data_IF_930229371765
#
_entry.id   IF_930229371765
#
_cell.length_a   1.000
_cell.length_b   1.000
_cell.length_c   1.000
_cell.angle_alpha   90.00
_cell.angle_beta   90.00
_cell.angle_gamma   90.00
#
_symmetry.space_group_name_H-M   'P 1'
#
loop_
_entity.id
_entity.type
_entity.pdbx_description
1 polymer ?
#
# COMPACT_ATOMS: atom_id res chain seq x y z
N UNK A 1 7.91 -14.71 -23.26
CA UNK A 1 7.83 -13.46 -21.79
C UNK A 1 7.99 -14.72 -20.41
N UNK A 2 8.47 -14.41 -19.87
CA UNK A 2 7.63 -15.55 -17.87
C UNK A 2 7.61 -14.18 -17.22
N UNK A 3 6.44 -14.82 -17.11
CA UNK A 3 5.46 -14.16 -15.50
C UNK A 3 6.07 -15.06 -14.36
N UNK A 4 6.87 -14.22 -13.56
CA UNK A 4 6.98 -15.03 -12.11
C UNK A 4 7.68 -13.95 -10.70
N UNK A 5 7.37 -14.09 -9.65
CA UNK A 5 8.20 -12.85 -8.40
C UNK A 5 8.80 -12.99 -8.40
N UNK A 6 9.21 -11.76 -7.89
CA UNK A 6 10.51 -11.08 -7.90
C UNK A 6 11.82 -11.67 -6.93
N UNK A 7 11.42 -13.28 -6.13
CA UNK A 7 12.53 -13.82 -5.32
C UNK A 7 13.10 -14.69 -6.70
N UNK A 8 12.53 -14.55 -7.91
CA UNK A 8 13.55 -15.47 -9.22
C UNK A 8 14.69 -14.42 -9.76
N UNK A 9 14.32 -13.19 -9.03
CA UNK A 9 15.14 -12.18 -10.33
C UNK A 9 16.87 -12.69 -10.15
N UNK A 10 17.81 -12.82 -8.84
CA UNK A 10 18.32 -13.40 -9.24
C UNK A 10 19.24 -14.41 -10.31
N UNK A 11 18.30 -15.65 -9.85
CA UNK A 11 18.72 -16.82 -11.17
C UNK A 11 18.46 -16.36 -12.55
N UNK A 12 17.65 -15.32 -12.72
CA UNK A 12 17.23 -14.94 -14.14
C UNK A 12 18.39 -14.05 -14.20
N UNK A 13 18.77 -12.89 -13.59
CA UNK A 13 19.93 -12.08 -13.91
C UNK A 13 20.89 -12.99 -14.21
N UNK A 14 21.31 -13.88 -13.09
CA UNK A 14 22.50 -14.92 -13.72
C UNK A 14 22.51 -15.77 -15.19
N UNK A 15 21.60 -16.36 -15.14
CA UNK A 15 21.19 -16.55 -16.52
C UNK A 15 21.46 -16.27 -17.64
N UNK A 16 20.68 -14.93 -17.59
CA UNK A 16 20.32 -13.78 -18.98
C UNK A 16 21.58 -12.52 -18.53
N UNK A 17 21.86 -12.36 -17.69
CA UNK A 17 22.99 -11.61 -18.06
C UNK A 17 22.19 -9.95 -18.41
N UNK A 18 22.87 -9.92 -19.56
CA UNK A 18 22.45 -8.11 -20.47
C UNK A 18 21.58 -8.40 -21.51
N UNK A 19 20.72 -9.60 -20.89
CA UNK A 19 19.73 -9.82 -22.30
C UNK A 19 18.49 -9.77 -21.44
N UNK A 20 18.83 -9.63 -20.16
CA UNK A 20 17.78 -9.51 -19.25
C UNK A 20 16.66 -8.45 -19.24
N UNK A 21 15.17 -8.24 -19.37
CA UNK A 21 14.47 -6.92 -19.65
C UNK A 21 13.04 -6.98 -18.56
N UNK A 22 13.26 -6.45 -17.93
CA UNK A 22 12.23 -6.01 -16.82
C UNK A 22 10.91 -5.17 -17.41
N UNK A 23 9.89 -5.52 -16.52
CA UNK A 23 8.35 -4.52 -17.36
C UNK A 23 7.05 -5.31 -16.57
N UNK A 24 6.74 -3.97 -15.96
CA UNK A 24 4.82 -4.50 -15.60
C UNK A 24 4.43 -5.39 -16.07
N UNK A 25 3.20 -5.77 -15.97
CA UNK A 25 2.33 -7.20 -16.00
C UNK A 25 1.80 -6.19 -17.24
N UNK A 26 1.39 -6.76 -18.56
CA UNK A 26 0.65 -6.39 -19.65
C UNK A 26 -0.79 -5.80 -19.47
N UNK A 27 -1.55 -4.82 -20.16
CA UNK A 27 -3.20 -5.23 -20.42
C UNK A 27 -3.10 -5.99 -21.24
N UNK A 28 -4.39 -6.47 -20.88
CA UNK A 28 -5.69 -7.64 -21.42
C UNK A 28 -7.14 -7.27 -21.79
N UNK A 29 -7.23 -7.86 -22.85
CA UNK A 29 -8.46 -7.44 -23.04
C UNK A 29 -9.38 -8.79 -23.23
N UNK A 30 -10.44 -8.85 -21.95
CA UNK A 30 -11.59 -10.01 -21.75
C UNK A 30 -12.43 -10.51 -23.01
N UNK A 31 -12.38 -11.37 -23.93
CA UNK A 31 -12.75 -11.75 -24.81
C UNK A 31 -14.63 -12.33 -23.96
N UNK A 32 -15.31 -12.75 -25.52
CA UNK A 32 -16.53 -13.08 -24.93
C UNK A 32 -16.91 -14.10 -24.65
N UNK A 33 -15.36 -14.96 -24.24
CA UNK A 33 -15.33 -16.91 -23.57
C UNK A 33 -14.94 -16.39 -22.04
N UNK A 34 -14.36 -14.82 -21.85
CA UNK A 34 -13.78 -14.53 -20.52
C UNK A 34 -14.82 -13.91 -19.65
N UNK A 35 -15.56 -12.92 -20.07
CA UNK A 35 -16.33 -12.62 -19.52
C UNK A 35 -17.51 -13.33 -18.47
N UNK A 36 -17.26 -12.58 -17.33
CA UNK A 36 -18.09 -13.16 -16.08
C UNK A 36 -18.46 -11.39 -15.79
N UNK A 37 -20.15 -12.79 -14.57
CA UNK A 37 -20.94 -11.21 -14.47
C UNK A 37 -20.95 -9.69 -15.76
N UNK A 38 -21.55 -8.67 -15.22
CA UNK A 38 -21.84 -7.41 -16.28
C UNK A 38 -20.87 -6.82 -17.28
N UNK A 39 -19.46 -7.22 -17.03
CA UNK A 39 -18.33 -7.08 -17.56
C UNK A 39 -18.18 -7.26 -19.18
N UNK A 40 -18.54 -6.15 -20.14
CA UNK A 40 -18.42 -6.48 -21.46
C UNK A 40 -17.44 -7.41 -22.36
N UNK A 41 -17.57 -8.03 -23.54
CA UNK A 41 -16.51 -8.40 -24.23
C UNK A 41 -15.67 -7.46 -24.54
N UNK A 42 -14.39 -7.18 -24.71
CA UNK A 42 -13.62 -6.12 -25.83
C UNK A 42 -13.06 -5.11 -24.53
N UNK A 43 -13.25 -5.28 -23.17
CA UNK A 43 -12.94 -3.95 -22.03
C UNK A 43 -11.76 -4.57 -21.74
N UNK A 44 -10.69 -3.52 -21.62
CA UNK A 44 -9.58 -4.02 -21.19
C UNK A 44 -9.32 -3.65 -19.83
N UNK A 45 -8.78 -4.56 -19.61
CA UNK A 45 -8.17 -4.30 -18.02
C UNK A 45 -6.41 -4.35 -18.15
N UNK A 46 -5.93 -3.47 -16.65
CA UNK A 46 -4.41 -3.83 -16.08
C UNK A 46 -4.39 -4.50 -15.12
N UNK A 47 -3.22 -5.18 -15.87
CA UNK A 47 -2.54 -6.54 -14.68
C UNK A 47 -2.36 -5.80 -13.47
N UNK A 48 -2.66 -6.35 -12.10
CA UNK A 48 -2.04 -5.52 -11.32
C UNK A 48 -1.15 -6.91 -10.12
N UNK A 49 -0.40 -6.65 -9.60
CA UNK A 49 0.16 -7.61 -8.31
C UNK A 49 -0.70 -8.05 -6.92
N UNK A 50 -0.34 -9.22 -6.62
CA UNK A 50 -0.74 -9.47 -5.16
C UNK A 50 0.73 -9.16 -4.42
N UNK A 51 0.82 -7.84 -3.78
CA UNK A 51 0.89 -7.18 -2.83
C UNK A 51 1.42 -7.70 -1.14
N UNK A 52 2.71 -8.15 -1.06
CA UNK A 52 3.26 -8.68 0.50
C UNK A 52 3.73 -7.38 1.54
N UNK A 53 2.32 -6.62 2.00
CA UNK A 53 2.75 -5.33 2.70
C UNK A 53 3.18 -6.00 4.39
N UNK A 54 4.59 -5.05 4.25
CA UNK A 54 5.36 -5.47 5.48
C UNK A 54 4.80 -4.14 6.64
N UNK A 55 4.12 -3.65 7.95
CA UNK A 55 3.66 -3.23 8.63
C UNK A 55 4.31 -3.52 9.91
N UNK A 56 4.10 -2.19 10.43
CA UNK A 56 4.39 -1.88 11.98
C UNK A 56 2.67 -1.67 12.56
N UNK A 57 2.56 -2.73 13.33
CA UNK A 57 1.43 -2.38 14.01
C UNK A 57 1.43 -2.37 16.05
N UNK A 58 0.71 -1.10 16.36
CA UNK A 58 0.96 -1.22 17.95
C UNK A 58 -0.10 -2.02 18.97
N UNK A 59 -0.12 -2.51 20.10
CA UNK A 59 -1.18 -3.17 20.42
C UNK A 59 -1.98 -1.73 20.84
N UNK A 60 -3.33 -2.40 20.95
CA UNK A 60 -4.29 -1.32 21.37
C UNK A 60 -4.34 -1.24 22.61
N UNK A 61 -4.89 -0.02 23.43
CA UNK A 61 -5.15 0.20 24.77
C UNK A 61 -3.69 0.10 25.74
N UNK A 62 -2.57 0.32 24.74
CA UNK A 62 -1.19 0.03 25.67
C UNK A 62 -0.89 1.89 26.10
N UNK A 63 -0.68 1.62 27.43
CA UNK A 63 -0.47 2.79 28.40
C UNK A 63 0.90 3.48 27.75
N UNK A 64 1.97 3.03 26.84
CA UNK A 64 2.84 3.83 26.17
C UNK A 64 2.03 4.10 24.54
N UNK A 65 0.96 4.46 24.51
CA UNK A 65 0.43 4.43 23.16
C UNK A 65 0.95 6.05 22.31
N UNK A 66 1.61 6.64 22.79
CA UNK A 66 2.21 7.98 22.73
C UNK A 66 3.84 7.64 22.20
N UNK A 67 4.74 7.01 22.55
CA UNK A 67 5.84 6.10 22.73
C UNK A 67 5.69 5.63 21.49
N UNK A 68 4.78 4.72 21.67
CA UNK A 68 4.70 3.88 20.58
C UNK A 68 4.18 4.28 18.92
N UNK A 69 3.32 5.68 19.03
CA UNK A 69 3.28 6.16 17.78
C UNK A 69 4.22 6.99 17.41
N UNK A 70 4.95 7.37 17.84
CA UNK A 70 6.45 8.20 17.52
C UNK A 70 7.05 7.30 17.03
N UNK A 71 7.73 5.89 17.64
CA UNK A 71 8.17 5.23 17.14
C UNK A 71 7.95 4.74 15.72
N UNK A 72 6.66 4.04 15.47
CA UNK A 72 6.07 3.96 14.25
C UNK A 72 6.05 4.68 12.87
N UNK A 73 5.58 6.04 13.59
CA UNK A 73 6.23 7.56 12.67
C UNK A 73 7.45 7.77 12.14
N UNK A 74 8.39 7.37 13.29
CA UNK A 74 9.78 7.48 12.35
C UNK A 74 10.43 6.03 11.93
N UNK A 75 9.99 5.20 12.09
CA UNK A 75 9.94 3.24 11.20
C UNK A 75 9.74 3.91 10.22
N UNK A 76 8.53 4.57 10.05
CA UNK A 76 7.76 4.17 8.37
C UNK A 76 8.01 6.09 7.89
N UNK A 77 9.30 6.89 7.98
CA UNK A 77 9.54 7.84 7.77
C UNK A 77 9.72 7.24 6.34
N UNK A 78 9.97 8.88 5.66
CA UNK A 78 10.13 8.50 4.04
C UNK A 78 12.05 8.41 3.87
N UNK A 79 12.67 8.34 5.04
CA UNK A 79 14.05 8.58 5.01
C UNK A 79 14.10 7.15 5.44
N UNK A 80 13.46 6.43 6.34
CA UNK A 80 13.54 4.61 6.60
C UNK A 80 13.78 4.40 5.82
N UNK A 81 12.12 4.12 5.06
CA UNK A 81 11.71 3.49 3.99
C UNK A 81 13.02 3.61 2.72
N UNK A 82 13.71 5.00 2.62
CA UNK A 82 14.77 4.92 1.63
C UNK A 82 15.90 4.36 1.91
N UNK A 83 16.20 4.04 3.14
CA UNK A 83 17.60 3.85 4.03
C UNK A 83 17.19 2.04 3.32
N UNK A 84 16.21 1.82 4.20
CA UNK A 84 15.42 0.14 4.09
C UNK A 84 15.47 -0.19 2.68
N UNK A 85 15.53 0.43 1.56
CA UNK A 85 15.66 0.05 0.45
C UNK A 85 16.95 -0.25 -0.18
N UNK A 86 17.78 0.93 0.22
CA UNK A 86 19.26 0.58 -0.20
C UNK A 86 20.00 -0.50 0.60
N UNK A 87 19.85 -0.66 1.69
CA UNK A 87 20.78 -1.75 2.63
C UNK A 87 19.70 -3.49 2.16
N UNK A 88 18.42 -3.32 2.11
CA UNK A 88 18.11 -4.46 2.07
C UNK A 88 16.50 -4.72 0.70
N UNK A 89 16.92 -4.01 0.08
CA UNK A 89 15.83 -3.94 -1.08
C UNK A 89 14.78 -4.16 -0.68
N UNK A 90 14.02 -3.26 0.11
CA UNK A 90 13.03 -3.22 0.37
C UNK A 90 12.24 -2.38 -0.25
N UNK A 91 11.03 -2.72 -0.66
CA UNK A 91 9.98 -1.66 -1.60
C UNK A 91 9.65 -1.01 -0.55
N UNK A 92 9.41 0.16 -0.65
CA UNK A 92 9.09 1.58 -0.40
C UNK A 92 7.17 1.35 -0.20
N UNK A 93 6.62 1.58 0.82
CA UNK A 93 5.16 2.22 0.20
C UNK A 93 4.57 3.74 0.18
N UNK A 94 6.17 4.74 0.31
CA UNK A 94 6.03 5.48 0.04
C UNK A 94 5.33 6.27 -1.13
N UNK A 95 4.31 7.13 -1.28
CA UNK A 95 3.55 6.90 -2.22
C UNK A 95 4.32 7.75 -3.82
N UNK A 96 5.16 9.11 -3.35
CA UNK A 96 6.37 9.38 -3.99
C UNK A 96 7.65 8.88 -4.06
N UNK A 97 7.67 7.69 -3.54
CA UNK A 97 9.44 6.98 -3.81
C UNK A 97 10.19 7.23 -4.80
N UNK A 98 8.87 6.76 -6.28
CA UNK A 98 9.91 6.39 -7.81
C UNK A 98 10.31 8.08 -7.88
N UNK A 99 9.58 9.22 -7.36
CA UNK A 99 10.14 10.20 -7.84
C UNK A 99 11.22 11.51 -6.67
N UNK A 100 11.40 11.20 -5.88
CA UNK A 100 11.79 11.50 -4.88
C UNK A 100 12.95 10.50 -4.05
N UNK A 101 13.25 9.43 -3.84
CA UNK A 101 14.48 8.84 -3.85
C UNK A 101 15.34 8.76 -4.52
N UNK A 102 16.56 9.32 -4.47
CA UNK A 102 17.64 9.61 -5.21
C UNK A 102 17.94 7.94 -5.25
N UNK A 103 17.77 6.94 -4.36
CA UNK A 103 18.40 5.39 -4.66
C UNK A 103 17.34 4.51 -5.27
N UNK A 104 16.17 5.28 -5.93
CA UNK A 104 15.63 4.72 -6.89
C UNK A 104 15.67 5.26 -8.58
N UNK A 105 17.08 6.56 -8.82
CA UNK A 105 17.43 6.90 -9.79
C UNK A 105 18.02 5.97 -10.49
N UNK A 106 18.04 5.73 -12.04
CA UNK A 106 18.94 5.06 -12.71
C UNK A 106 18.20 3.90 -13.70
N UNK A 107 19.03 3.86 -14.37
CA UNK A 107 18.76 2.64 -15.40
C UNK A 107 19.23 1.09 -15.16
N UNK A 108 19.95 0.89 -13.86
CA UNK A 108 20.23 -0.57 -13.58
C UNK A 108 18.55 -1.45 -14.08
N UNK A 109 19.23 -2.81 -14.22
CA UNK A 109 17.71 -3.76 -14.48
C UNK A 109 16.60 -4.36 -12.33
N UNK A 110 17.61 -3.98 -11.63
CA UNK A 110 17.42 -4.00 -10.27
C UNK A 110 16.02 -2.88 -10.44
N UNK A 111 16.83 -1.67 -10.83
CA UNK A 111 15.98 -0.23 -10.34
C UNK A 111 14.53 -0.64 -11.07
N UNK A 112 14.92 -0.82 -12.32
CA UNK A 112 13.54 -1.08 -13.49
C UNK A 112 12.92 -2.50 -12.82
N UNK A 113 13.17 -3.59 -11.93
CA UNK A 113 12.10 -4.31 -11.78
C UNK A 113 11.58 -3.41 -10.49
N UNK A 114 12.56 -2.73 -9.67
CA UNK A 114 12.04 -2.36 -8.17
C UNK A 114 10.82 -1.00 -8.87
N UNK A 115 11.03 0.22 -9.87
CA UNK A 115 10.46 1.06 -10.50
C UNK A 115 8.94 -0.17 -10.96
N UNK A 116 8.76 -0.74 -11.83
CA UNK A 116 8.13 -2.05 -11.84
C UNK A 116 7.18 -2.71 -11.27
N UNK A 117 7.61 -2.81 -9.73
CA UNK A 117 7.10 -3.03 -8.71
C UNK A 117 6.15 -2.28 -8.21
N UNK A 118 6.67 -1.40 -7.98
CA UNK A 118 5.90 -0.05 -7.59
C UNK A 118 4.92 0.43 -8.14
N UNK A 119 4.86 0.50 -9.57
CA UNK A 119 4.08 0.50 -11.13
C UNK A 119 2.76 -0.32 -10.34
N UNK A 120 3.01 -1.64 -10.73
CA UNK A 120 2.08 -2.67 -10.09
C UNK A 120 1.42 -2.71 -9.11
N UNK A 121 1.68 -2.02 -7.68
CA UNK A 121 1.57 -1.92 -6.55
C UNK A 121 0.54 -0.77 -6.85
N UNK A 122 0.56 -0.06 -7.73
CA UNK A 122 -0.41 0.95 -7.82
C UNK A 122 -2.31 0.69 -8.29
N UNK A 123 -2.21 -0.51 -8.57
CA UNK A 123 -3.15 -1.55 -9.30
C UNK A 123 -3.03 -2.83 -8.58
N UNK A 124 -2.35 -2.60 -7.41
CA UNK A 124 -2.35 -3.88 -6.98
C UNK A 124 -3.37 -4.02 -5.74
N UNK A 125 -3.64 -5.39 -5.32
CA UNK A 125 -4.25 -5.84 -4.31
C UNK A 125 -3.53 -6.32 -3.21
N UNK A 126 -3.49 -5.85 -1.54
CA UNK A 126 -2.41 -6.05 -0.60
C UNK A 126 -3.36 -7.24 -0.36
N UNK A 127 -2.16 -8.32 -0.50
CA UNK A 127 -2.69 -10.14 -0.27
C UNK A 127 -3.08 -10.41 1.65
N UNK A 128 -3.98 -11.01 1.74
CA UNK A 128 -4.18 -10.78 3.25
C UNK A 128 -3.54 -12.13 3.47
N UNK A 129 -2.61 -12.32 4.21
CA UNK A 129 -1.74 -13.84 4.47
C UNK A 129 -2.28 -13.00 6.01
N UNK A 130 -3.39 -14.04 6.61
CA UNK A 130 -3.97 -14.11 7.79
C UNK A 130 -4.85 -15.40 7.75
N UNK A 131 -3.95 -16.84 8.63
CA UNK A 131 -5.16 -18.32 8.74
C UNK A 131 -6.16 -17.52 9.35
N UNK A 132 -6.11 -16.63 10.01
CA UNK A 132 -7.48 -16.22 11.09
C UNK A 132 -8.02 -14.47 10.82
N UNK A 133 -9.11 -14.87 11.14
CA UNK A 133 -10.07 -13.12 10.13
C UNK A 133 -10.10 -12.03 11.67
N UNK A 134 -9.33 -12.57 12.00
CA UNK A 134 -9.44 -11.46 14.07
C UNK A 134 -8.38 -10.42 13.52
N UNK A 135 -7.33 -10.92 12.29
CA UNK A 135 -6.21 -9.69 11.78
C UNK A 135 -6.84 -9.14 10.32
N UNK A 136 -7.93 -8.68 10.21
CA UNK A 136 -8.27 -7.54 9.66
C UNK A 136 -7.70 -6.08 9.93
N UNK A 137 -6.55 -6.28 8.74
CA UNK A 137 -5.66 -4.89 8.69
C UNK A 137 -6.67 -3.89 8.13
N UNK A 138 -6.99 -2.88 9.32
CA UNK A 138 -7.44 -1.42 8.85
C UNK A 138 -5.89 -0.66 8.54
N UNK A 139 -6.23 -0.11 7.58
CA UNK A 139 -5.14 1.01 7.23
C UNK A 139 -5.20 1.64 9.06
N UNK A 140 -3.77 1.92 9.52
CA UNK A 140 -3.73 3.22 10.58
C UNK A 140 -3.25 3.60 9.79
N UNK A 141 -4.31 4.76 10.06
CA UNK A 141 -3.79 6.47 9.51
C UNK A 141 -3.86 7.60 10.75
N UNK A 142 -2.89 8.19 11.25
CA UNK A 142 -2.54 9.01 12.36
C UNK A 142 -3.83 9.92 12.70
N UNK A 143 -4.61 9.29 13.84
CA UNK A 143 -5.91 10.79 14.51
C UNK A 143 -6.99 9.77 13.97
N UNK A 144 -7.08 8.76 12.83
CA UNK A 144 -8.59 8.30 12.04
C UNK A 144 -8.76 7.63 13.50
N UNK A 145 -8.21 6.92 14.52
CA UNK A 145 -8.68 6.16 15.63
C UNK A 145 -9.11 7.13 16.70
N UNK A 146 -8.56 7.99 17.14
CA UNK A 146 -9.07 9.08 18.06
C UNK A 146 -10.55 9.31 17.27
N UNK A 147 -10.66 9.62 16.39
CA UNK A 147 -12.14 10.74 15.74
C UNK A 147 -13.08 9.23 15.83
N UNK A 148 -12.90 7.99 15.24
CA UNK A 148 -13.64 7.02 15.64
C UNK A 148 -13.75 7.61 17.10
N UNK A 149 -13.03 7.07 18.16
CA UNK A 149 -13.49 7.22 19.39
C UNK A 149 -14.35 8.43 19.90
N UNK A 150 -13.84 9.53 19.72
CA UNK A 150 -14.79 10.93 19.68
C UNK A 150 -16.53 10.46 19.31
N UNK A 151 -16.73 9.79 18.32
CA UNK A 151 -17.90 9.55 17.67
C UNK A 151 -18.72 8.44 19.05
N UNK A 152 -17.65 7.54 19.24
CA UNK A 152 -18.13 6.27 20.11
C UNK A 152 -18.60 6.60 21.77
N UNK A 153 -17.46 7.60 22.18
CA UNK A 153 -17.73 8.07 23.37
C UNK A 153 -18.93 9.58 23.66
N UNK A 154 -19.66 9.50 22.09
CA UNK A 154 -20.10 10.88 21.97
C UNK A 154 -19.51 12.35 22.48
N UNK A 155 -18.30 12.73 22.00
CA UNK A 155 -17.28 13.53 22.87
C UNK A 155 -17.90 14.93 22.89
N UNK A 156 -18.38 15.18 23.75
CA UNK A 156 -19.09 16.63 24.20
C UNK A 156 -20.25 16.63 23.49
N UNK A 157 -20.98 15.49 23.86
CA UNK A 157 -22.40 15.72 23.16
C UNK A 157 -22.44 15.67 21.62
N UNK A 158 -21.37 16.06 20.78
CA UNK A 158 -21.41 16.09 19.39
C UNK A 158 -21.75 15.34 18.56
N UNK A 159 -22.57 14.29 18.83
CA UNK A 159 -22.31 13.34 17.78
C UNK A 159 -23.68 12.42 17.91
N UNK A 160 -24.74 13.08 18.48
CA UNK A 160 -25.79 12.89 19.34
C UNK A 160 -27.20 12.43 18.11
N UNK A 161 -26.67 12.93 16.52
CA UNK A 161 -26.98 12.53 15.28
C UNK A 161 -26.48 12.12 13.92
N UNK A 162 -26.98 11.00 13.17
CA UNK A 162 -26.68 10.76 12.05
C UNK A 162 -26.39 11.25 10.94
N UNK A 163 -26.56 12.94 11.17
CA UNK A 163 -25.37 13.76 10.38
C UNK A 163 -24.09 14.11 10.95
N UNK A 164 -24.27 14.25 12.24
CA UNK A 164 -22.85 14.48 12.83
C UNK A 164 -21.93 13.56 12.71
N UNK A 165 -22.25 12.07 12.84
CA UNK A 165 -21.58 11.08 12.95
C UNK A 165 -21.01 11.03 11.63
N UNK A 166 -22.22 11.10 10.11
CA UNK A 166 -21.39 11.04 9.11
C UNK A 166 -19.91 12.43 8.63
N UNK A 167 -20.49 13.15 9.26
CA UNK A 167 -19.65 14.18 9.01
C UNK A 167 -18.31 13.91 9.17
N UNK A 168 -18.20 13.43 10.76
CA UNK A 168 -16.80 13.07 11.34
C UNK A 168 -16.53 11.60 10.53
N UNK A 169 -17.18 10.74 10.25
CA UNK A 169 -16.68 9.42 9.24
C UNK A 169 -16.41 9.63 8.14
N UNK A 170 -16.84 10.67 7.50
CA UNK A 170 -16.13 11.51 6.19
C UNK A 170 -14.70 11.77 6.24
N UNK A 171 -14.27 12.33 7.34
CA UNK A 171 -12.88 13.28 7.69
C UNK A 171 -12.30 11.81 7.69
N UNK A 172 -12.56 10.66 9.04
CA UNK A 172 -12.14 9.47 8.63
C UNK A 172 -11.31 8.55 7.68
N UNK A 173 -12.96 8.63 6.34
CA UNK A 173 -12.89 7.86 5.47
C UNK A 173 -11.30 8.69 3.71
N UNK A 174 -11.41 9.73 4.65
CA UNK A 174 -10.57 11.02 3.37
C UNK A 174 -9.39 10.73 4.46
N UNK A 175 -9.24 10.17 5.39
CA UNK A 175 -7.83 10.49 6.48
C UNK A 175 -7.49 8.80 5.96
N UNK A 176 -8.26 7.74 5.65
CA UNK A 176 -7.55 6.96 5.15
C UNK A 176 -7.26 6.47 3.54
N UNK A 177 -7.97 7.13 3.12
CA UNK A 177 -7.81 7.43 1.91
C UNK A 177 -6.80 8.24 0.99
N UNK A 178 -6.40 9.55 1.85
CA UNK A 178 -4.93 9.77 1.69
C UNK A 178 -4.49 10.11 2.58
N UNK A 179 -4.34 9.67 3.97
CA UNK A 179 -3.28 9.88 4.61
C UNK A 179 -3.45 11.15 4.98
N UNK A 180 -4.09 12.04 4.63
CA UNK A 180 -3.94 13.73 5.33
C UNK A 180 -5.34 13.48 5.72
N UNK A 181 -5.46 14.32 7.02
CA UNK A 181 -6.20 15.04 7.85
C UNK A 181 -7.12 16.51 6.44
N UNK A 182 -7.98 16.33 5.93
CA UNK A 182 -8.84 17.69 5.57
C UNK A 182 -9.02 18.97 6.30
N UNK A 183 -8.20 19.92 5.74
CA UNK A 183 -8.34 21.31 6.26
C UNK A 183 -9.41 21.55 6.25
N UNK A 184 -10.73 22.05 6.82
CA UNK A 184 -11.66 22.39 6.53
C UNK A 184 -11.51 23.71 6.11
#
# INVERSE_FOLDING_TARGET
AVIGGAWHFNAAQAALGSNLGVTKLPTFTVTSQDVYGSTPAGTEFQSGTFADAKMFVMKKGSDKAAYLQDIMMHLSSKEIQEQSFTEANNLPSYKNAKDEFDSMTGDSVEIQLAVAQLEMFERGIPQPFGADTRFNFYYYSKGAPDLIMEILENKNDLFDTDAAILAQMLIVEAIWKTGVRPTT
#
